data_IF_553572511031
#
_entry.id   IF_553572511031
#
_cell.length_a   1.000
_cell.length_b   1.000
_cell.length_c   1.000
_cell.angle_alpha   90.00
_cell.angle_beta   90.00
_cell.angle_gamma   90.00
#
_symmetry.space_group_name_H-M   'P 1'
#
loop_
_entity.id
_entity.type
_entity.pdbx_description
1 polymer ?
#
# COMPACT_ATOMS: atom_id res chain seq x y z
N UNK A 1 28.38 -2.65 -8.69
CA UNK A 1 27.74 -1.26 -8.92
C UNK A 1 26.87 -1.05 -7.70
N UNK A 2 25.17 -1.92 -8.59
CA UNK A 2 24.45 -1.48 -7.20
C UNK A 2 24.47 -1.91 -5.68
N UNK A 3 25.40 -2.23 -5.35
CA UNK A 3 25.48 -2.32 -3.99
C UNK A 3 25.78 -0.74 -3.12
N UNK A 4 27.12 -0.21 -3.89
CA UNK A 4 27.04 1.07 -3.56
C UNK A 4 26.41 2.09 -3.56
N UNK A 5 25.13 2.00 -4.25
CA UNK A 5 24.35 2.96 -4.09
C UNK A 5 23.05 2.94 -2.90
N UNK A 6 22.71 1.30 -2.43
CA UNK A 6 21.79 1.24 -1.43
C UNK A 6 22.02 1.77 -0.51
N UNK A 7 23.47 1.64 -0.24
CA UNK A 7 24.15 2.17 0.73
C UNK A 7 23.55 4.18 1.16
N UNK A 8 23.64 4.60 0.47
CA UNK A 8 23.19 6.03 0.70
C UNK A 8 21.61 6.19 0.93
N UNK A 9 20.95 5.18 0.87
CA UNK A 9 19.79 4.88 1.61
C UNK A 9 19.76 4.86 3.52
N UNK A 10 20.57 6.00 3.57
CA UNK A 10 21.07 6.19 5.29
C UNK A 10 19.78 5.98 6.27
N UNK A 11 18.49 7.00 5.92
CA UNK A 11 17.48 7.24 7.16
C UNK A 11 16.43 6.67 7.19
N UNK A 12 17.18 5.09 8.16
CA UNK A 12 15.71 4.57 8.33
C UNK A 12 14.95 4.52 9.12
N UNK A 13 15.09 4.85 10.58
CA UNK A 13 14.33 5.60 11.80
C UNK A 13 13.43 6.54 11.23
N UNK A 14 14.04 7.74 10.23
CA UNK A 14 13.26 8.83 10.41
C UNK A 14 12.24 8.42 9.50
N UNK A 15 12.54 7.69 8.22
CA UNK A 15 11.82 7.10 7.95
C UNK A 15 10.40 6.53 7.79
N UNK A 16 10.48 5.18 8.38
CA UNK A 16 9.76 4.53 9.47
C UNK A 16 9.04 5.04 10.67
N UNK A 17 9.70 5.74 11.51
CA UNK A 17 8.63 6.69 12.53
C UNK A 17 8.11 7.80 11.40
N UNK A 18 8.22 8.51 10.31
CA UNK A 18 7.45 9.85 9.96
C UNK A 18 6.71 8.96 9.24
N UNK A 19 6.66 8.48 8.39
CA UNK A 19 6.02 7.09 7.65
C UNK A 19 4.49 6.08 8.38
N UNK A 20 5.11 6.55 9.81
CA UNK A 20 4.06 5.62 10.49
C UNK A 20 3.04 6.74 11.35
N UNK A 21 3.76 7.59 11.91
CA UNK A 21 2.93 8.79 13.08
C UNK A 21 2.02 9.37 11.90
N UNK A 22 2.59 10.07 11.04
CA UNK A 22 2.10 10.81 10.29
C UNK A 22 0.94 10.48 9.40
N UNK A 23 0.71 9.59 8.79
CA UNK A 23 -0.38 8.59 8.49
C UNK A 23 -1.28 8.38 9.60
N UNK A 24 -0.84 7.75 10.80
CA UNK A 24 -2.14 7.49 11.90
C UNK A 24 -2.55 8.55 12.54
N UNK A 25 -2.00 10.05 12.38
CA UNK A 25 -2.35 11.02 12.96
C UNK A 25 -3.85 11.36 11.81
N UNK A 26 -3.22 11.14 10.86
CA UNK A 26 -4.54 11.68 9.72
C UNK A 26 -5.43 10.73 9.98
N UNK A 27 -5.49 8.97 10.22
CA UNK A 27 -6.13 7.95 10.03
C UNK A 27 -6.97 8.18 11.37
N UNK A 28 -6.72 8.58 12.29
CA UNK A 28 -6.88 8.36 13.51
C UNK A 28 -8.06 9.71 13.73
N UNK A 29 -7.78 10.91 12.71
CA UNK A 29 -8.31 12.32 12.86
C UNK A 29 -9.70 11.95 11.73
N UNK A 30 -9.66 10.92 11.05
CA UNK A 30 -10.23 11.02 9.57
C UNK A 30 -11.24 9.83 10.60
N UNK A 31 -11.10 8.65 11.32
CA UNK A 31 -11.52 7.82 12.05
C UNK A 31 -12.91 8.83 12.85
N UNK A 32 -12.02 9.61 13.86
CA UNK A 32 -13.10 10.11 14.66
C UNK A 32 -14.55 11.40 13.79
N UNK A 33 -14.08 12.18 12.62
CA UNK A 33 -14.55 12.83 11.69
C UNK A 33 -15.36 11.69 11.38
N UNK A 34 -15.47 10.05 10.74
CA UNK A 34 -16.08 9.27 10.10
C UNK A 34 -17.61 8.78 11.82
N UNK A 35 -17.32 8.80 12.93
CA UNK A 35 -18.10 8.41 13.27
C UNK A 35 -19.31 9.43 13.97
N UNK A 36 -18.88 11.20 13.77
CA UNK A 36 -19.25 12.11 13.71
C UNK A 36 -19.90 12.75 12.51
N UNK A 37 -20.10 12.28 11.61
CA UNK A 37 -20.67 12.59 10.30
C UNK A 37 -22.08 12.47 10.26
N UNK A 38 -22.82 11.70 11.09
CA UNK A 38 -24.41 12.01 11.44
C UNK A 38 -24.96 13.15 11.66
N UNK A 39 -23.87 14.10 12.45
CA UNK A 39 -24.80 14.96 12.61
C UNK A 39 -23.31 16.95 11.78
N UNK A 40 -22.81 16.22 10.37
CA UNK A 40 -22.16 16.92 9.98
C UNK A 40 -22.36 17.00 8.18
N UNK A 41 -22.33 18.00 7.74
CA UNK A 41 -22.85 18.01 6.52
C UNK A 41 -21.36 17.90 5.35
N UNK A 42 -20.68 17.85 5.52
CA UNK A 42 -19.23 17.89 4.88
C UNK A 42 -18.80 16.12 4.66
N UNK A 43 -19.23 15.31 3.94
CA UNK A 43 -18.72 13.99 3.61
C UNK A 43 -17.82 13.68 3.14
N UNK A 44 -16.78 15.15 2.77
CA UNK A 44 -15.61 14.99 2.14
C UNK A 44 -14.61 14.86 2.96
N UNK A 45 -14.64 15.46 4.13
CA UNK A 45 -13.45 15.34 5.38
C UNK A 45 -13.06 14.28 5.74
N UNK A 46 -13.59 13.31 5.89
CA UNK A 46 -12.72 11.60 6.38
C UNK A 46 -12.16 11.36 5.18
N UNK A 47 -12.55 11.05 4.34
CA UNK A 47 -12.18 10.87 3.04
C UNK A 47 -10.74 11.35 2.65
N UNK A 48 -10.69 12.73 2.73
CA UNK A 48 -9.45 13.50 2.35
C UNK A 48 -8.74 13.28 3.24
N UNK A 49 -9.05 13.23 4.80
CA UNK A 49 -8.00 12.82 5.75
C UNK A 49 -7.40 11.32 5.55
N UNK A 50 -8.08 10.57 4.89
CA UNK A 50 -7.76 9.25 4.66
C UNK A 50 -6.91 9.09 3.46
N UNK A 51 -6.98 9.68 2.62
CA UNK A 51 -5.96 9.98 1.62
C UNK A 51 -4.56 10.82 1.81
N UNK A 52 -5.01 12.27 2.60
CA UNK A 52 -3.87 12.60 2.91
C UNK A 52 -2.68 11.52 3.74
N UNK A 53 -3.14 11.03 4.43
CA UNK A 53 -2.17 10.21 5.38
C UNK A 53 -1.63 8.79 4.63
N UNK A 54 -2.33 8.42 3.65
CA UNK A 54 -1.95 7.35 2.08
C UNK A 54 -0.86 7.87 1.42
N UNK A 55 -1.33 9.12 1.31
CA UNK A 55 -0.17 10.28 0.32
C UNK A 55 1.30 10.22 0.88
N UNK A 56 1.14 10.22 2.27
CA UNK A 56 2.41 10.76 3.30
C UNK A 56 3.34 10.12 2.46
N UNK A 57 3.38 8.76 3.01
CA UNK A 57 5.37 7.99 2.32
C UNK A 57 5.72 8.39 1.37
N UNK A 58 4.63 8.23 0.57
CA UNK A 58 5.26 8.98 -1.21
C UNK A 58 5.64 10.06 -0.85
N UNK A 59 5.16 11.06 -0.40
CA UNK A 59 5.69 12.65 -0.77
C UNK A 59 6.96 12.54 0.56
N UNK A 60 7.18 11.49 1.95
CA UNK A 60 8.32 11.78 2.70
C UNK A 60 9.56 11.25 1.25
N UNK A 61 9.38 9.54 0.66
CA UNK A 61 10.07 8.97 -0.31
C UNK A 61 10.49 9.90 -0.89
N UNK A 62 9.49 11.23 -1.39
CA UNK A 62 10.05 12.29 -3.10
C UNK A 62 11.49 12.98 -2.08
N UNK A 63 10.87 13.33 -0.92
CA UNK A 63 11.56 14.25 -0.37
C UNK A 63 13.08 14.05 0.04
N UNK A 64 12.87 12.78 0.20
CA UNK A 64 14.76 11.98 0.79
C UNK A 64 15.42 11.61 -0.30
N UNK A 65 14.66 10.85 -1.43
CA UNK A 65 15.44 10.87 -2.58
C UNK A 65 15.85 12.25 -3.38
N UNK A 66 14.95 13.58 -3.47
CA UNK A 66 15.11 14.42 -3.94
C UNK A 66 16.97 15.09 -3.49
N UNK A 67 16.72 14.84 -2.23
CA UNK A 67 17.70 15.62 -1.51
C UNK A 67 19.62 14.79 -2.24
N UNK A 68 19.55 13.65 -2.61
CA UNK A 68 20.73 13.22 -3.15
C UNK A 68 20.42 12.81 -4.92
N UNK A 69 21.41 13.44 -5.89
CA UNK A 69 21.29 13.33 -7.51
C UNK A 69 21.43 12.24 -8.09
N UNK A 70 21.86 10.80 -7.04
CA UNK A 70 22.70 9.56 -7.43
C UNK A 70 21.18 9.06 -6.51
N UNK A 71 20.50 9.03 -5.57
CA UNK A 71 19.13 8.59 -5.36
C UNK A 71 18.13 9.00 -6.32
N UNK A 72 17.75 10.08 -7.04
CA UNK A 72 16.68 10.41 -7.61
C UNK A 72 17.13 9.84 -9.30
N UNK A 73 18.71 9.82 -9.69
CA UNK A 73 18.70 8.76 -10.96
C UNK A 73 18.32 7.70 -10.55
N UNK A 74 18.55 6.87 -9.81
CA UNK A 74 18.35 5.55 -9.24
C UNK A 74 16.71 5.17 -9.12
N UNK A 75 16.10 6.12 -8.63
CA UNK A 75 14.76 5.76 -8.21
C UNK A 75 14.10 6.30 -10.01
N UNK A 76 14.30 7.55 -10.66
CA UNK A 76 13.43 7.66 -12.15
C UNK A 76 14.25 6.74 -12.33
N UNK A 77 15.15 6.22 -12.65
CA UNK A 77 15.92 4.96 -14.01
C UNK A 77 14.88 3.74 -13.57
N UNK A 78 14.69 3.52 -12.00
CA UNK A 78 13.83 1.91 -11.88
C UNK A 78 12.44 2.79 -12.49
N UNK A 79 11.79 3.30 -12.14
CA UNK A 79 10.52 4.18 -12.40
C UNK A 79 10.22 4.05 -14.20
N UNK A 80 11.17 3.79 -15.17
CA UNK A 80 10.82 4.41 -16.49
C UNK A 80 11.65 2.94 -16.93
N UNK A 81 11.90 1.99 -16.11
CA UNK A 81 13.02 0.89 -16.70
C UNK A 81 11.84 -0.39 -16.84
N UNK A 82 10.85 -0.56 -17.98
CA UNK A 82 10.13 -1.08 -18.20
C UNK A 82 10.78 -2.40 -19.51
N UNK A 83 11.45 -3.49 -18.94
CA UNK A 83 11.58 -4.15 -19.65
C UNK A 83 11.28 -5.42 -20.09
N UNK A 84 11.16 -5.49 -21.37
CA UNK A 84 10.21 -6.13 -22.27
C UNK A 84 10.31 -8.02 -22.34
N UNK A 85 12.01 -8.43 -21.88
CA UNK A 85 12.20 -9.56 -21.20
C UNK A 85 12.55 -9.97 -20.31
N UNK A 86 11.13 -9.24 -19.16
CA UNK A 86 11.00 -9.93 -18.12
C UNK A 86 9.74 -10.47 -18.10
N UNK A 87 9.04 -10.76 -19.24
CA UNK A 87 7.23 -11.51 -19.59
C UNK A 87 6.92 -12.11 -18.30
N UNK A 88 7.84 -13.09 -18.35
CA UNK A 88 7.61 -14.47 -16.94
C UNK A 88 7.50 -13.77 -15.81
N UNK A 89 7.64 -12.72 -15.41
CA UNK A 89 7.66 -11.98 -14.02
C UNK A 89 6.48 -11.39 -14.09
N UNK A 90 6.08 -10.55 -15.45
CA UNK A 90 4.69 -9.62 -15.30
C UNK A 90 3.72 -10.63 -15.58
N UNK A 91 3.69 -11.76 -16.17
CA UNK A 91 2.71 -13.02 -16.25
C UNK A 91 2.61 -13.37 -14.57
N UNK A 92 3.44 -13.92 -13.99
CA UNK A 92 3.53 -14.16 -12.66
C UNK A 92 2.85 -13.15 -11.70
N UNK A 93 2.96 -11.89 -11.88
CA UNK A 93 2.47 -11.09 -11.18
C UNK A 93 1.51 -10.83 -11.44
N UNK A 94 0.23 -11.11 -12.79
CA UNK A 94 -1.17 -11.30 -12.92
C UNK A 94 -1.88 -12.51 -12.44
N UNK A 95 -0.85 -13.58 -12.66
CA UNK A 95 -1.86 -14.58 -12.21
C UNK A 95 -1.61 -15.30 -11.05
N UNK A 96 -0.80 -14.96 -10.09
CA UNK A 96 -0.14 -15.11 -8.60
C UNK A 96 -1.41 -15.01 -8.00
N UNK A 97 -2.20 -13.95 -7.84
CA UNK A 97 -3.12 -13.54 -7.44
C UNK A 97 -4.55 -14.83 -7.50
N UNK A 98 -4.95 -14.59 -8.62
CA UNK A 98 -6.01 -15.47 -8.88
C UNK A 98 -5.94 -16.36 -9.10
N UNK A 99 -4.84 -17.24 -9.17
CA UNK A 99 -4.25 -18.79 -8.91
C UNK A 99 -4.49 -19.27 -7.69
N UNK A 100 -3.75 -17.86 -6.61
CA UNK A 100 -4.22 -18.39 -5.11
C UNK A 100 -5.12 -18.20 -4.55
N UNK A 101 -6.33 -17.26 -4.94
CA UNK A 101 -7.56 -17.40 -4.83
C UNK A 101 -8.38 -18.71 -5.46
N UNK A 102 -8.28 -19.21 -6.43
CA UNK A 102 -8.97 -19.71 -6.76
C UNK A 102 -8.59 -21.53 -6.40
N UNK A 103 -7.66 -21.60 -6.13
CA UNK A 103 -6.70 -22.91 -5.17
C UNK A 103 -7.34 -22.92 -3.94
N UNK A 104 -7.60 -21.26 -3.08
CA UNK A 104 -7.93 -21.51 -1.94
C UNK A 104 -9.67 -21.72 -1.86
N UNK A 105 -10.10 -21.32 -3.07
CA UNK A 105 -12.08 -21.67 -3.18
C UNK A 105 -11.90 -23.32 -3.13
N UNK A 106 -10.97 -23.83 -4.62
CA UNK A 106 -11.07 -25.43 -4.56
C UNK A 106 -10.58 -26.22 -3.01
N UNK A 107 -9.61 -25.72 -2.22
CA UNK A 107 -9.47 -26.11 -0.68
C UNK A 107 -10.95 -26.22 0.29
N UNK A 108 -11.23 -24.98 -0.29
CA UNK A 108 -12.50 -24.69 0.78
C UNK A 108 -13.77 -25.82 0.43
N UNK A 109 -13.52 -26.29 -0.44
CA UNK A 109 -14.66 -27.71 -0.64
C UNK A 109 -14.73 -28.68 -0.21
N UNK A 110 -13.42 -29.46 0.07
CA UNK A 110 -12.80 -30.64 1.28
C UNK A 110 -13.24 -29.91 2.67
N UNK A 111 -13.53 -29.15 3.04
CA UNK A 111 -14.36 -28.45 4.25
C UNK A 111 -15.42 -28.42 4.09
N UNK A 112 -16.56 -28.45 3.11
CA UNK A 112 -18.16 -28.42 3.10
C UNK A 112 -18.38 -27.29 2.86
N UNK A 113 -17.50 -26.50 2.28
CA UNK A 113 -18.51 -24.90 1.58
C UNK A 113 -18.96 -25.14 0.23
N UNK A 114 -19.95 -24.42 -0.60
CA UNK A 114 -20.72 -23.95 -1.75
C UNK A 114 -19.62 -24.09 -2.47
N UNK A 115 -19.56 -24.67 -3.74
CA UNK A 115 -19.50 -24.30 -4.82
C UNK A 115 -19.92 -23.06 -5.56
N UNK A 116 -20.82 -22.77 -5.19
CA UNK A 116 -21.35 -21.36 -5.70
C UNK A 116 -20.43 -20.18 -5.71
N UNK A 117 -19.45 -20.22 -4.89
CA UNK A 117 -18.26 -19.12 -4.42
C UNK A 117 -17.13 -18.91 -5.87
N UNK A 118 -17.46 -20.17 -7.01
CA UNK A 118 -16.90 -19.57 -8.23
C UNK A 118 -17.71 -18.69 -9.28
N UNK A 119 -19.05 -18.38 -8.78
CA UNK A 119 -19.57 -17.48 -9.62
C UNK A 119 -19.09 -16.13 -9.74
N UNK A 120 -19.13 -15.83 -10.97
CA UNK A 120 -18.76 -14.17 -10.62
C UNK A 120 -19.84 -13.28 -11.17
N UNK A 121 -20.17 -12.82 -9.71
CA UNK A 121 -21.30 -11.94 -8.62
C UNK A 121 -21.66 -10.78 -9.83
N UNK A 122 -20.79 -10.42 -10.98
CA UNK A 122 -20.97 -9.30 -12.38
C UNK A 122 -21.20 -7.77 -11.21
N UNK A 123 -20.93 -7.23 -10.18
CA UNK A 123 -21.45 -6.50 -9.40
C UNK A 123 -20.28 -5.95 -7.97
N UNK A 124 -19.93 -5.28 -7.68
CA UNK A 124 -19.16 -4.79 -6.80
C UNK A 124 -19.53 -5.05 -5.39
N UNK A 125 -18.84 -5.79 -4.91
CA UNK A 125 -18.89 -5.91 -3.05
C UNK A 125 -18.56 -4.86 -2.35
N UNK A 126 -17.66 -3.86 -2.91
CA UNK A 126 -16.93 -2.87 -2.25
C UNK A 126 -17.33 -1.31 -2.25
N UNK A 127 -18.08 -0.59 -1.60
CA UNK A 127 -17.56 1.22 -1.93
C UNK A 127 -17.36 1.67 -1.35
N UNK A 128 -16.64 2.86 -1.69
CA UNK A 128 -15.77 3.85 -0.82
C UNK A 128 -16.08 4.68 -0.42
N UNK A 129 -17.37 4.95 -0.30
CA UNK A 129 -18.33 6.72 -0.23
C UNK A 129 -18.21 7.19 -1.19
N UNK A 130 -17.63 7.96 -0.95
CA UNK A 130 -17.43 9.35 -1.99
C UNK A 130 -16.34 9.12 -3.33
N UNK A 131 -14.83 8.68 -3.26
CA UNK A 131 -14.56 8.37 -4.33
C UNK A 131 -14.74 7.03 -5.27
N UNK A 132 -15.28 7.34 -6.52
CA UNK A 132 -14.83 6.14 -7.45
C UNK A 132 -14.13 4.79 -6.66
N UNK A 133 -14.65 3.69 -6.77
CA UNK A 133 -13.94 2.29 -6.57
C UNK A 133 -12.39 2.33 -7.43
N UNK A 134 -12.66 1.98 -8.67
CA UNK A 134 -11.31 2.01 -8.94
C UNK A 134 -10.53 3.04 -8.98
N UNK A 135 -10.79 3.97 -8.57
CA UNK A 135 -9.84 5.35 -8.35
C UNK A 135 -8.50 4.95 -7.35
N UNK A 136 -9.71 4.80 -6.25
CA UNK A 136 -8.77 3.74 -4.98
C UNK A 136 -7.63 2.50 -5.38
N UNK A 137 -8.53 1.68 -6.32
CA UNK A 137 -7.78 0.68 -6.22
C UNK A 137 -6.53 0.83 -7.27
N UNK A 138 -6.46 1.59 -7.88
CA UNK A 138 -5.45 2.00 -8.86
C UNK A 138 -4.64 3.08 -7.68
N UNK A 139 -5.14 4.19 -7.28
CA UNK A 139 -4.05 5.02 -6.51
C UNK A 139 -3.60 4.66 -5.43
N UNK A 140 -4.29 3.82 -4.43
CA UNK A 140 -3.59 3.10 -3.21
C UNK A 140 -2.15 2.31 -3.20
N UNK A 141 -2.59 1.20 -4.26
CA UNK A 141 -1.14 0.39 -4.61
C UNK A 141 -0.19 1.61 -5.18
N UNK A 142 -0.31 1.82 -5.85
CA UNK A 142 0.42 3.36 -6.86
C UNK A 142 1.50 3.97 -5.85
N UNK A 143 1.01 4.35 -4.48
CA UNK A 143 1.36 5.52 -3.83
C UNK A 143 1.82 4.47 -2.99
N UNK A 144 1.36 3.52 -2.04
CA UNK A 144 2.10 2.79 -1.40
C UNK A 144 3.24 1.72 -2.12
N UNK A 145 3.58 1.26 -2.70
CA UNK A 145 4.28 0.87 -4.26
C UNK A 145 5.61 1.84 -3.78
N UNK A 146 5.55 3.33 -4.66
CA UNK A 146 6.57 4.29 -4.57
C UNK A 146 7.09 4.40 -3.58
N UNK A 147 6.33 4.19 -2.11
CA UNK A 147 6.67 4.85 -1.02
C UNK A 147 7.99 3.65 -0.30
N UNK A 148 7.49 2.28 -0.27
CA UNK A 148 7.77 0.96 0.18
C UNK A 148 8.67 0.95 -0.73
N UNK A 149 8.97 0.72 -2.06
CA UNK A 149 10.08 0.28 -3.28
C UNK A 149 11.04 1.41 -3.38
N UNK A 150 10.57 2.70 -3.20
CA UNK A 150 11.30 4.39 -3.74
C UNK A 150 12.52 4.35 -2.70
N UNK A 151 12.13 3.84 -1.32
CA UNK A 151 12.73 4.28 -0.22
C UNK A 151 12.93 2.98 1.14
N UNK A 152 11.55 3.02 1.11
CA UNK A 152 11.45 2.10 2.75
C UNK A 152 12.54 0.32 2.28
N UNK A 153 12.25 -0.09 1.45
CA UNK A 153 12.73 -1.38 1.32
C UNK A 153 14.45 -0.85 1.03
N UNK A 154 14.56 0.18 0.52
CA UNK A 154 16.05 0.10 0.27
C UNK A 154 16.84 0.55 1.50
N UNK A 155 16.41 0.92 2.37
CA UNK A 155 16.86 1.60 3.47
C UNK A 155 16.91 0.72 4.54
N UNK A 156 16.19 -0.41 4.47
CA UNK A 156 16.44 -1.52 5.26
C UNK A 156 18.05 -2.30 4.26
N UNK A 157 17.39 -2.79 3.23
CA UNK A 157 18.31 -3.91 2.86
C UNK A 157 19.62 -3.30 2.49
N UNK A 158 19.67 -2.20 3.02
CA UNK A 158 21.00 -1.04 3.36
C UNK A 158 22.28 -1.54 4.27
N UNK A 159 21.06 -2.08 5.69
CA UNK A 159 21.49 -2.81 6.80
C UNK A 159 21.24 -4.37 7.22
N UNK A 160 20.34 -4.56 6.28
CA UNK A 160 20.18 -6.56 6.58
C UNK A 160 20.03 -7.56 5.40
N UNK A 161 20.16 -8.66 5.99
CA UNK A 161 19.69 -9.41 4.76
C UNK A 161 18.46 -9.33 3.91
N UNK A 162 18.23 -9.78 2.55
CA UNK A 162 17.16 -9.81 1.93
C UNK A 162 15.37 -10.60 2.66
N UNK A 163 16.04 -11.48 3.49
CA UNK A 163 15.21 -12.35 4.51
C UNK A 163 14.81 -11.26 5.65
N UNK A 164 15.76 -10.52 6.07
CA UNK A 164 15.24 -9.89 7.04
C UNK A 164 14.52 -8.74 7.08
N UNK A 165 14.94 -7.97 5.65
CA UNK A 165 13.98 -6.91 4.87
C UNK A 165 12.74 -7.21 4.91
N UNK A 166 12.59 -8.55 4.41
CA UNK A 166 11.03 -8.35 3.86
C UNK A 166 10.52 -9.17 5.15
N UNK A 167 10.45 -9.69 5.81
CA UNK A 167 9.89 -10.27 7.36
C UNK A 167 9.63 -9.10 8.14
N UNK A 168 10.72 -8.22 8.51
CA UNK A 168 10.46 -6.65 9.16
C UNK A 168 9.62 -6.22 8.41
N UNK A 169 9.28 -5.65 6.91
CA UNK A 169 8.85 -4.71 6.58
C UNK A 169 7.27 -5.26 6.39
N UNK A 170 7.23 -6.71 6.23
CA UNK A 170 5.90 -7.29 6.67
C UNK A 170 5.18 -6.83 7.92
N UNK A 171 5.62 -7.30 9.01
CA UNK A 171 5.34 -7.17 10.33
C UNK A 171 4.82 -5.42 10.41
N UNK A 172 6.02 -4.37 9.79
CA UNK A 172 5.88 -2.97 10.13
C UNK A 172 4.60 -3.20 9.07
N UNK A 173 4.13 -3.40 8.07
CA UNK A 173 3.07 -2.48 7.13
C UNK A 173 1.78 -3.37 7.35
N UNK A 174 2.21 -4.62 8.24
CA UNK A 174 0.71 -5.04 9.12
C UNK A 174 -0.19 -4.09 10.28
N UNK A 175 1.60 -3.28 11.34
CA UNK A 175 1.16 -2.59 12.17
C UNK A 175 0.94 -1.42 11.48
N UNK A 176 1.28 -0.59 10.52
CA UNK A 176 0.68 0.51 10.07
C UNK A 176 -0.51 0.69 9.32
N UNK A 177 -1.15 -0.67 8.78
CA UNK A 177 -2.44 -0.69 8.88
C UNK A 177 -3.73 -0.45 10.01
N UNK A 178 -2.67 -0.58 11.43
CA UNK A 178 -3.96 -0.32 12.79
C UNK A 178 -5.13 0.38 12.55
N UNK A 179 -4.81 1.64 12.15
CA UNK A 179 -5.35 2.68 12.53
C UNK A 179 -7.39 2.50 11.65
N UNK A 180 -6.57 1.85 10.37
CA UNK A 180 -7.61 1.60 9.78
C UNK A 180 -8.86 0.87 10.10
N UNK A 181 -8.40 0.11 11.29
CA UNK A 181 -9.33 -1.00 11.82
C UNK A 181 -10.42 -0.28 12.58
N UNK A 182 -10.13 1.16 12.79
CA UNK A 182 -11.01 2.12 13.24
C UNK A 182 -12.24 2.64 12.83
N UNK A 183 -11.84 2.76 11.51
CA UNK A 183 -13.08 3.33 10.13
C UNK A 183 -14.13 2.95 10.19
N UNK A 184 -15.09 3.98 10.52
CA UNK A 184 -16.93 3.57 10.26
C UNK A 184 -17.20 4.06 8.94
N UNK A 185 -17.63 2.73 8.46
CA UNK A 185 -18.26 2.40 6.98
C UNK A 185 -19.48 4.21 7.05
N UNK A 186 -18.97 4.73 5.72
CA UNK A 186 -20.08 6.01 5.72
C UNK A 186 -21.34 6.04 4.90
N UNK A 187 -21.79 5.05 4.63
CA UNK A 187 -23.00 4.63 4.15
C UNK A 187 -23.76 3.17 4.61
N UNK A 188 -24.90 3.33 5.35
CA UNK A 188 -26.00 2.22 5.38
C UNK A 188 -25.60 1.27 4.27
N UNK A 189 -25.88 -0.18 3.85
CA UNK A 189 -26.76 -0.69 3.11
C UNK A 189 -28.20 -0.46 2.89
#
# INVERSE_FOLDING_TARGET
MKENIVIKYRHTILFYLLATLIPWIFWFAASYVSHHVVYSENVWTAPLLGLAGLCFPMVLTIVLVSRHQDLRKDFLGRFLNLSFCKWQYYLTACLLMPASILCAMAISLLFGYSSSQFIITGHYTFTSGVFPVWFLLILAPTLEELAWHGYGTDCLRSRMSLFKTSMLFAAYWAVWHFPLAGYQRLLPC
#
